data_IF_492228720731
#
_entry.id   IF_492228720731
#
_cell.length_a   1.000
_cell.length_b   1.000
_cell.length_c   1.000
_cell.angle_alpha   90.00
_cell.angle_beta   90.00
_cell.angle_gamma   90.00
#
_symmetry.space_group_name_H-M   'P 1'
#
loop_
_entity.id
_entity.type
_entity.pdbx_description
1 polymer ?
#
# COMPACT_ATOMS: atom_id res chain seq x y z
N UNK A 1 58.96 -46.93 -26.19
CA UNK A 1 57.91 -45.34 -26.69
C UNK A 1 56.65 -46.09 -26.76
N UNK A 2 55.73 -45.65 -25.71
CA UNK A 2 54.49 -45.85 -25.13
C UNK A 2 53.73 -44.56 -25.00
N UNK A 3 52.94 -44.29 -25.81
CA UNK A 3 51.55 -43.78 -25.71
C UNK A 3 50.92 -44.06 -24.69
N UNK A 4 50.39 -43.57 -23.64
CA UNK A 4 49.29 -43.51 -22.79
C UNK A 4 48.28 -42.81 -23.36
N UNK A 5 47.00 -43.67 -23.74
CA UNK A 5 45.69 -42.50 -24.19
C UNK A 5 45.09 -42.30 -23.26
N UNK A 6 44.90 -41.79 -22.17
CA UNK A 6 44.06 -41.31 -21.24
C UNK A 6 42.31 -41.14 -21.27
N UNK A 7 42.07 -41.79 -21.74
CA UNK A 7 40.38 -41.61 -21.99
C UNK A 7 39.62 -41.02 -20.92
N UNK A 8 39.30 -39.62 -20.94
CA UNK A 8 38.72 -38.80 -20.17
C UNK A 8 37.49 -39.04 -20.33
N UNK A 9 36.38 -39.51 -19.44
CA UNK A 9 34.89 -39.86 -20.03
C UNK A 9 34.41 -38.83 -18.53
N UNK A 10 33.93 -37.83 -19.16
CA UNK A 10 33.19 -37.09 -18.84
C UNK A 10 31.75 -37.24 -18.95
N UNK A 11 31.37 -37.01 -17.31
CA UNK A 11 30.30 -37.44 -17.17
C UNK A 11 29.46 -35.86 -16.95
N UNK A 12 28.72 -35.71 -17.78
CA UNK A 12 27.85 -34.69 -17.80
C UNK A 12 26.88 -35.13 -16.85
N UNK A 13 26.60 -34.53 -15.90
CA UNK A 13 25.32 -34.07 -14.76
C UNK A 13 24.99 -33.19 -14.96
N UNK A 14 23.27 -34.28 -15.39
CA UNK A 14 22.58 -32.56 -15.71
C UNK A 14 21.10 -32.56 -14.66
N UNK A 15 21.75 -31.60 -13.62
CA UNK A 15 20.96 -31.43 -12.27
C UNK A 15 20.14 -30.44 -12.73
N UNK A 16 18.58 -30.88 -12.82
CA UNK A 16 17.41 -30.35 -13.16
C UNK A 16 17.32 -29.94 -11.84
N UNK A 17 17.04 -28.13 -12.07
CA UNK A 17 17.22 -26.93 -11.28
C UNK A 17 15.90 -26.93 -11.04
N UNK A 18 14.75 -27.54 -10.59
CA UNK A 18 13.20 -27.34 -10.46
C UNK A 18 13.49 -26.00 -9.72
N UNK A 19 12.99 -25.23 -9.99
CA UNK A 19 13.11 -23.87 -9.79
C UNK A 19 10.97 -23.86 -9.23
N UNK A 20 11.32 -24.27 -8.17
CA UNK A 20 10.18 -23.99 -7.52
C UNK A 20 9.17 -22.68 -7.42
N UNK A 21 8.67 -22.18 -8.51
CA UNK A 21 8.02 -20.42 -8.64
C UNK A 21 7.07 -20.82 -7.08
N UNK A 22 7.57 -19.70 -6.40
CA UNK A 22 7.17 -19.42 -5.25
C UNK A 22 6.13 -18.23 -5.58
N UNK A 23 4.82 -18.79 -5.97
CA UNK A 23 4.29 -17.44 -6.24
C UNK A 23 3.92 -16.46 -5.42
N UNK A 24 5.28 -15.48 -5.06
CA UNK A 24 5.42 -14.37 -3.87
C UNK A 24 3.92 -13.25 -4.78
N UNK A 25 2.96 -13.43 -3.52
CA UNK A 25 2.04 -13.05 -3.66
C UNK A 25 2.61 -11.01 -3.28
N UNK A 26 3.51 -10.76 -3.89
CA UNK A 26 3.49 -9.52 -3.92
C UNK A 26 2.64 -8.31 -3.72
N UNK A 27 2.47 -8.42 -2.67
CA UNK A 27 1.47 -6.74 -2.63
C UNK A 27 2.01 -5.91 -2.84
N UNK A 28 1.85 -5.46 -4.01
CA UNK A 28 2.23 -4.35 -5.01
C UNK A 28 2.30 -3.04 -4.48
N UNK A 29 3.20 -2.24 -3.53
CA UNK A 29 3.27 -1.28 -3.00
C UNK A 29 2.36 -0.20 -3.36
N UNK A 30 0.74 0.56 -2.68
CA UNK A 30 0.42 0.99 -3.53
C UNK A 30 0.58 2.40 -4.14
N UNK A 31 0.19 2.68 -5.89
CA UNK A 31 0.79 3.75 -6.61
C UNK A 31 0.53 4.99 -5.49
N UNK A 32 1.40 5.97 -6.25
CA UNK A 32 0.75 7.38 -5.48
C UNK A 32 -1.07 7.40 -5.65
N UNK A 33 -1.57 7.21 -7.13
CA UNK A 33 -2.73 7.33 -7.44
C UNK A 33 -3.53 6.95 -6.27
N UNK A 34 -3.22 5.58 -5.88
CA UNK A 34 -4.09 4.90 -4.78
C UNK A 34 -3.86 5.32 -3.21
N UNK A 35 -2.79 6.01 -2.96
CA UNK A 35 -2.31 6.74 -1.68
C UNK A 35 -3.24 7.84 -2.09
N UNK A 36 -3.45 8.78 -2.90
CA UNK A 36 -4.23 9.49 -3.20
C UNK A 36 -5.69 9.43 -3.12
N UNK A 37 -6.28 8.42 -3.67
CA UNK A 37 -7.53 7.98 -3.42
C UNK A 37 -7.82 7.61 -2.23
N UNK A 38 -6.88 6.43 -1.56
CA UNK A 38 -7.21 6.63 -0.04
C UNK A 38 -7.43 7.69 0.92
N UNK A 39 -6.31 8.99 0.45
CA UNK A 39 -6.13 10.14 1.30
C UNK A 39 -7.90 10.68 0.96
N UNK A 40 -8.06 10.60 -0.37
CA UNK A 40 -9.38 11.94 -0.59
C UNK A 40 -10.49 10.61 0.42
N UNK A 41 -10.64 9.50 0.34
CA UNK A 41 -11.48 8.50 1.19
C UNK A 41 -11.39 8.94 2.90
N UNK A 42 -10.20 8.90 3.41
CA UNK A 42 -10.13 9.23 4.89
C UNK A 42 -10.66 10.57 5.16
N UNK A 43 -9.97 11.97 4.29
CA UNK A 43 -10.17 12.96 4.62
C UNK A 43 -12.06 13.08 4.25
N UNK A 44 -12.78 12.55 3.26
CA UNK A 44 -14.28 11.91 3.41
C UNK A 44 -14.81 11.77 4.53
N UNK A 45 -14.12 11.03 4.82
CA UNK A 45 -15.14 10.13 6.00
C UNK A 45 -14.62 11.00 7.79
N UNK A 46 -13.45 12.06 7.65
CA UNK A 46 -13.58 12.82 8.70
C UNK A 46 -14.25 14.08 8.46
N UNK A 47 -14.62 14.47 7.33
CA UNK A 47 -14.91 15.97 7.20
C UNK A 47 -16.60 15.49 7.61
N UNK A 48 -16.97 14.21 7.05
CA UNK A 48 -18.73 13.58 7.53
C UNK A 48 -19.03 13.27 8.79
N UNK A 49 -17.88 12.72 9.45
CA UNK A 49 -18.21 12.07 10.63
C UNK A 49 -17.44 12.53 12.00
N UNK A 50 -16.18 12.88 11.79
CA UNK A 50 -15.30 12.78 12.72
C UNK A 50 -15.02 13.82 13.07
N UNK A 51 -15.21 15.18 12.28
CA UNK A 51 -15.56 16.21 12.80
C UNK A 51 -16.28 16.74 13.96
N UNK A 52 -17.21 16.40 14.26
CA UNK A 52 -18.28 16.96 14.91
C UNK A 52 -18.00 15.54 16.48
N UNK A 53 -17.35 15.00 16.63
CA UNK A 53 -16.56 13.57 17.63
C UNK A 53 -16.04 14.67 18.64
N UNK A 54 -15.54 15.44 18.69
CA UNK A 54 -14.68 15.62 19.96
C UNK A 54 -15.26 17.17 20.88
N UNK A 55 -15.08 17.04 22.07
CA UNK A 55 -15.32 18.20 22.83
C UNK A 55 -14.76 19.35 22.29
N UNK A 56 -12.97 19.47 21.21
CA UNK A 56 -13.07 20.73 20.65
C UNK A 56 -13.04 20.31 18.96
N UNK A 57 -14.63 20.06 18.70
CA UNK A 57 -14.23 19.96 17.34
C UNK A 57 -14.03 20.95 16.79
N UNK A 58 -12.63 20.74 15.93
CA UNK A 58 -12.32 21.88 15.29
C UNK A 58 -12.73 21.84 13.67
N UNK A 59 -13.18 20.87 13.33
CA UNK A 59 -13.70 20.31 12.33
C UNK A 59 -12.68 20.37 11.09
N UNK A 60 -13.12 20.98 9.69
CA UNK A 60 -12.72 21.45 8.64
C UNK A 60 -10.90 22.70 9.24
N UNK A 61 -10.86 23.05 10.23
CA UNK A 61 -10.21 23.57 10.67
C UNK A 61 -8.64 22.70 11.70
N UNK A 62 -8.70 21.73 11.53
CA UNK A 62 -8.30 20.68 12.35
C UNK A 62 -6.88 20.63 11.55
N UNK A 63 -5.47 20.93 12.50
CA UNK A 63 -4.37 21.51 11.75
C UNK A 63 -3.74 20.02 11.13
N UNK A 64 -3.97 18.67 11.60
CA UNK A 64 -3.87 17.60 10.71
C UNK A 64 -4.35 16.76 9.79
N UNK A 65 -5.84 17.36 9.75
CA UNK A 65 -6.54 17.44 8.74
C UNK A 65 -6.43 18.32 7.61
N UNK A 66 -5.71 19.42 7.52
CA UNK A 66 -5.40 20.64 6.32
C UNK A 66 -4.07 20.02 6.27
N UNK A 67 -3.21 19.64 7.34
CA UNK A 67 -1.88 19.69 6.49
C UNK A 67 -2.09 18.01 6.26
N UNK A 68 -2.73 17.00 6.07
CA UNK A 68 -2.88 16.02 5.58
C UNK A 68 -3.17 16.14 3.87
N UNK A 69 -4.49 17.51 3.89
CA UNK A 69 -5.14 17.37 2.51
C UNK A 69 -4.10 18.04 1.77
N UNK A 70 -2.80 19.17 2.25
CA UNK A 70 -1.49 19.95 1.41
C UNK A 70 -0.49 18.40 1.06
N UNK A 71 -0.49 17.64 1.60
CA UNK A 71 0.47 16.46 1.73
C UNK A 71 -0.28 15.77 0.67
N UNK A 72 -1.31 15.58 0.55
CA UNK A 72 -1.90 14.54 -0.09
C UNK A 72 -2.04 14.94 -1.69
N UNK A 73 -2.26 16.45 -1.83
CA UNK A 73 -2.36 17.27 -3.11
C UNK A 73 -1.04 17.51 -3.29
N UNK A 74 0.12 17.40 -2.85
CA UNK A 74 1.81 17.81 -3.28
C UNK A 74 2.68 16.44 -3.18
N UNK A 75 1.87 15.46 -3.74
CA UNK A 75 2.44 14.08 -3.82
C UNK A 75 3.02 13.39 -2.92
N UNK A 76 2.94 14.03 -1.60
CA UNK A 76 3.09 13.03 -0.35
C UNK A 76 1.90 12.42 -0.09
N UNK A 77 1.38 11.77 -0.67
CA UNK A 77 -0.17 11.05 -0.24
C UNK A 77 0.25 9.97 1.30
N UNK A 78 1.30 9.49 0.67
CA UNK A 78 1.85 8.32 2.21
C UNK A 78 1.39 8.80 3.52
N UNK A 79 1.98 10.20 3.75
CA UNK A 79 2.25 10.95 4.88
C UNK A 79 0.94 11.65 5.23
N UNK A 80 0.15 11.92 4.09
CA UNK A 80 -1.40 12.57 4.40
C UNK A 80 -2.37 10.97 5.07
N UNK A 81 -1.82 10.37 4.35
CA UNK A 81 -2.63 8.81 4.71
C UNK A 81 -2.64 8.47 6.36
N UNK A 82 -0.88 8.33 6.33
CA UNK A 82 -1.40 8.54 8.04
C UNK A 82 -1.49 8.83 8.44
N UNK A 83 -1.35 10.42 8.53
CA UNK A 83 -1.88 11.34 9.25
C UNK A 83 -3.65 11.39 9.63
N UNK A 84 -4.28 11.09 8.60
CA UNK A 84 -5.75 10.68 8.92
C UNK A 84 -6.06 9.65 9.21
N UNK A 85 -5.25 8.57 9.39
CA UNK A 85 -5.65 7.12 9.91
C UNK A 85 -5.55 7.33 11.40
N UNK A 86 -3.96 7.84 11.98
CA UNK A 86 -3.90 8.50 12.66
C UNK A 86 -5.44 9.54 13.21
N UNK A 87 -5.77 10.43 13.19
CA UNK A 87 -6.74 11.23 13.65
C UNK A 87 -8.11 10.29 14.08
N UNK A 88 -8.48 9.48 12.87
CA UNK A 88 -9.47 8.93 12.91
C UNK A 88 -9.13 7.45 14.07
N UNK A 89 -8.18 7.40 14.14
CA UNK A 89 -8.05 5.94 15.18
C UNK A 89 -7.90 7.10 16.78
N UNK A 90 -7.64 8.06 17.04
CA UNK A 90 -8.37 8.99 18.21
C UNK A 90 -9.04 9.01 18.33
N UNK A 91 -9.93 9.45 17.03
CA UNK A 91 -11.09 9.81 17.45
C UNK A 91 -12.28 8.67 17.64
N UNK A 92 -11.87 7.54 17.95
CA UNK A 92 -12.37 6.23 17.97
C UNK A 92 -13.09 5.64 16.35
N UNK A 93 -12.65 6.26 15.30
CA UNK A 93 -13.19 4.87 14.30
C UNK A 93 -12.56 4.41 13.05
N UNK A 94 -13.25 3.72 13.15
CA UNK A 94 -12.40 2.39 12.12
C UNK A 94 -12.34 2.80 10.95
N UNK A 95 -11.23 3.29 10.49
CA UNK A 95 -10.85 3.44 9.20
C UNK A 95 -11.62 2.27 8.11
N UNK A 96 -11.88 2.72 7.22
CA UNK A 96 -12.28 1.88 5.89
C UNK A 96 -11.39 1.11 5.22
N UNK A 97 -11.46 0.12 4.95
CA UNK A 97 -10.21 -0.86 3.93
C UNK A 97 -9.83 0.01 2.86
N UNK A 98 -8.72 -0.14 2.64
CA UNK A 98 -7.95 0.80 1.16
C UNK A 98 -9.42 -0.30 -0.04
N UNK A 99 -9.89 0.97 -0.94
CA UNK A 99 -10.52 0.53 -2.24
C UNK A 99 -9.26 0.14 -2.99
N UNK A 100 -9.04 -0.79 -2.78
CA UNK A 100 -7.94 -1.35 -3.94
C UNK A 100 -8.92 -1.95 -5.17
N UNK A 101 -8.03 -0.91 -5.92
CA UNK A 101 -8.44 -1.21 -7.74
C UNK A 101 -9.89 -1.82 -8.19
N UNK A 102 -10.69 -2.35 -7.37
CA UNK A 102 -11.58 -2.89 -7.91
C UNK A 102 -13.04 -1.76 -8.04
N UNK A 103 -13.22 -1.00 -9.14
CA UNK A 103 -14.59 -0.06 -9.37
C UNK A 103 -15.63 -0.62 -8.78
N UNK A 104 -15.83 -0.50 -7.85
CA UNK A 104 -17.32 -0.66 -7.41
C UNK A 104 -18.25 0.29 -8.05
N UNK A 105 -18.76 -0.42 -9.03
CA UNK A 105 -19.97 -0.37 -9.90
C UNK A 105 -21.19 0.11 -8.69
N UNK A 106 -21.66 1.39 -8.54
CA UNK A 106 -22.65 1.91 -8.25
C UNK A 106 -23.77 1.27 -7.96
N UNK A 107 -23.70 0.41 -6.68
CA UNK A 107 -24.95 -0.26 -6.82
C UNK A 107 -26.53 1.14 -6.61
N UNK A 108 -26.87 0.99 -8.02
CA UNK A 108 -28.33 1.45 -7.80
C UNK A 108 -29.39 1.07 -6.34
#
# INVERSE_FOLDING_TARGET
MRSVFFRSTIALAIAVMSTSAIAQNSATAPSNADLKARCDQLISMYDRYGASRSENSDGARNHTRIGAGIDCANGHAAEGVAAMEEILKDKKFDAPPPTSGVAQSPRQ
#
